data_IF_859908665702
#
_entry.id   IF_859908665702
#
_cell.length_a   1.000
_cell.length_b   1.000
_cell.length_c   1.000
_cell.angle_alpha   90.00
_cell.angle_beta   90.00
_cell.angle_gamma   90.00
#
_symmetry.space_group_name_H-M   'P 1'
#
loop_
_entity.id
_entity.type
_entity.pdbx_description
1 polymer ?
#
# COMPACT_ATOMS: atom_id res chain seq x y z
N UNK A 1 33.75 -3.16 0.82
CA UNK A 1 32.89 -1.82 0.51
C UNK A 1 31.35 -2.09 -0.14
N UNK A 2 30.15 -2.30 0.67
CA UNK A 2 29.37 -2.02 0.24
C UNK A 2 28.56 -1.29 0.44
N UNK A 3 27.98 -0.14 -0.89
CA UNK A 3 27.46 0.97 -1.02
C UNK A 3 25.99 0.79 -0.47
N UNK A 4 25.30 0.95 0.02
CA UNK A 4 23.69 1.12 0.57
C UNK A 4 23.42 2.18 -0.04
N UNK A 5 22.85 1.93 -0.92
CA UNK A 5 21.91 3.35 -1.95
C UNK A 5 20.53 3.55 -0.66
N UNK A 6 20.75 4.21 0.05
CA UNK A 6 19.50 4.73 0.56
C UNK A 6 18.83 5.74 -0.51
N UNK A 7 17.63 5.26 0.10
CA UNK A 7 16.39 6.24 -0.91
C UNK A 7 16.37 7.92 -0.07
N UNK A 8 17.22 8.51 -0.47
CA UNK A 8 17.16 10.20 0.00
C UNK A 8 16.07 10.87 -0.30
N UNK A 9 15.62 11.55 0.35
CA UNK A 9 14.30 12.58 0.36
C UNK A 9 14.35 13.30 0.98
N UNK A 10 14.60 14.65 0.68
CA UNK A 10 13.47 15.64 1.46
C UNK A 10 12.48 16.27 0.90
N UNK A 11 11.72 16.72 2.64
CA UNK A 11 10.23 16.59 2.46
C UNK A 11 10.29 18.23 1.91
N UNK A 12 10.41 19.15 2.68
CA UNK A 12 10.32 20.59 2.43
C UNK A 12 10.36 20.97 1.59
N UNK A 13 11.20 20.48 0.30
CA UNK A 13 11.73 20.64 -0.82
C UNK A 13 10.12 21.12 -1.64
N UNK A 14 9.05 19.90 -1.41
CA UNK A 14 7.94 19.91 -2.25
C UNK A 14 7.01 21.38 -1.94
N UNK A 15 7.16 22.14 -0.28
CA UNK A 15 6.11 22.49 -0.02
C UNK A 15 6.76 24.45 -0.45
N UNK A 16 7.94 24.14 -0.72
CA UNK A 16 7.91 25.42 -0.73
C UNK A 16 8.24 26.34 -2.40
N UNK A 17 8.34 24.96 -3.22
CA UNK A 17 8.41 24.88 -4.42
C UNK A 17 7.24 26.26 -4.97
N UNK A 18 6.02 25.97 -4.49
CA UNK A 18 4.77 26.94 -4.91
C UNK A 18 4.68 28.32 -4.06
N UNK A 19 5.82 28.63 -3.56
CA UNK A 19 5.88 29.98 -2.99
C UNK A 19 6.89 31.08 -4.34
N UNK A 20 7.53 30.40 -4.93
CA UNK A 20 7.81 31.31 -5.55
C UNK A 20 7.30 31.50 -7.28
N UNK A 21 6.23 31.06 -7.56
CA UNK A 21 5.06 31.53 -8.62
C UNK A 21 4.58 32.69 -8.67
N UNK A 22 4.51 33.93 -7.18
CA UNK A 22 3.35 34.52 -7.14
C UNK A 22 4.07 35.24 -7.16
N UNK A 23 4.51 36.82 -7.72
CA UNK A 23 4.26 37.84 -8.12
C UNK A 23 3.26 38.82 -7.94
N UNK A 24 2.77 38.88 -6.62
CA UNK A 24 1.36 40.17 -6.23
C UNK A 24 1.04 40.42 -5.38
N UNK A 25 1.72 40.71 -3.95
CA UNK A 25 1.43 41.42 -3.24
C UNK A 25 0.58 42.94 -3.11
N UNK A 26 -0.26 43.10 -3.44
CA UNK A 26 -1.04 44.23 -3.61
C UNK A 26 -2.26 43.61 -3.11
N UNK A 27 -2.85 44.55 -2.26
CA UNK A 27 -4.36 44.49 -1.99
C UNK A 27 -5.29 42.90 -1.59
N UNK A 28 -5.79 42.66 -0.45
CA UNK A 28 -6.73 42.57 -0.39
C UNK A 28 -7.15 42.10 1.62
N UNK A 29 -6.94 42.93 2.33
CA UNK A 29 -7.26 43.43 3.43
C UNK A 29 -8.93 43.47 3.84
N UNK A 30 -9.75 42.62 3.86
CA UNK A 30 -11.10 43.17 4.15
C UNK A 30 -11.67 41.81 3.66
N UNK A 31 -11.73 40.23 4.80
CA UNK A 31 -12.14 39.01 4.64
C UNK A 31 -12.27 38.66 6.11
N UNK A 32 -12.90 38.80 7.08
CA UNK A 32 -12.80 38.15 8.56
C UNK A 32 -12.68 36.43 8.21
N UNK A 33 -11.77 35.82 8.57
CA UNK A 33 -11.09 34.66 8.13
C UNK A 33 -12.20 33.46 9.43
N UNK A 34 -12.72 32.54 9.00
CA UNK A 34 -13.56 31.68 9.50
C UNK A 34 -12.47 31.20 11.12
N UNK A 35 -12.56 31.30 12.24
CA UNK A 35 -11.90 31.17 13.62
C UNK A 35 -10.98 29.39 13.04
N UNK A 36 -9.71 29.85 12.27
CA UNK A 36 -8.50 29.56 12.24
C UNK A 36 -7.96 28.65 13.38
N UNK A 37 -7.33 27.94 13.54
CA UNK A 37 -6.52 27.48 14.58
C UNK A 37 -5.85 28.53 15.56
N UNK A 38 -6.13 28.85 16.33
CA UNK A 38 -5.37 30.01 17.37
C UNK A 38 -4.09 29.79 17.11
N UNK A 39 -3.32 30.80 16.70
CA UNK A 39 -1.85 30.92 16.52
C UNK A 39 -1.30 30.88 18.22
N UNK A 40 -0.38 30.05 18.39
CA UNK A 40 0.38 30.19 19.35
C UNK A 40 1.13 31.48 19.13
N UNK A 41 1.80 31.51 20.27
CA UNK A 41 3.13 32.83 20.70
C UNK A 41 3.89 32.71 19.53
N UNK A 42 4.51 34.16 19.01
CA UNK A 42 5.53 33.74 18.01
C UNK A 42 6.50 33.36 17.80
N UNK A 43 7.69 32.78 17.15
CA UNK A 43 8.46 31.73 17.57
C UNK A 43 9.53 32.62 17.98
N UNK A 44 9.86 33.57 17.86
CA UNK A 44 11.11 34.73 18.40
C UNK A 44 11.83 34.38 16.78
N UNK A 45 11.79 33.85 15.66
CA UNK A 45 12.62 34.26 14.04
C UNK A 45 12.17 35.09 13.91
N UNK A 46 11.11 35.63 13.64
CA UNK A 46 10.29 37.16 13.43
C UNK A 46 8.87 37.12 12.65
N UNK A 47 8.77 37.94 12.33
CA UNK A 47 7.13 37.37 11.32
C UNK A 47 7.25 36.99 10.25
N UNK A 48 8.59 37.33 9.54
CA UNK A 48 8.45 36.65 8.20
C UNK A 48 8.80 35.34 8.16
N UNK A 49 9.52 35.02 9.33
CA UNK A 49 9.68 33.45 9.02
C UNK A 49 8.65 32.65 9.49
N UNK A 50 7.69 33.09 10.54
CA UNK A 50 6.63 32.56 11.68
C UNK A 50 5.82 32.07 10.35
N UNK A 51 5.28 33.56 9.42
CA UNK A 51 4.92 33.35 8.52
C UNK A 51 5.19 32.08 7.23
N UNK A 52 6.72 31.87 7.25
CA UNK A 52 6.82 31.09 6.55
C UNK A 52 6.66 29.25 7.15
N UNK A 53 6.83 29.28 8.23
CA UNK A 53 6.52 28.51 8.92
C UNK A 53 5.19 27.96 8.91
N UNK A 54 4.06 28.80 9.10
CA UNK A 54 2.52 29.03 8.86
C UNK A 54 2.00 28.15 7.92
N UNK A 55 2.78 28.56 6.58
CA UNK A 55 2.76 27.65 5.07
C UNK A 55 2.88 26.40 5.04
N UNK A 56 3.48 25.91 6.22
CA UNK A 56 4.00 24.44 5.75
C UNK A 56 2.71 23.74 6.35
N UNK A 57 2.57 22.77 5.40
CA UNK A 57 1.21 21.69 4.99
C UNK A 57 1.95 20.35 5.36
N UNK A 58 0.98 19.35 6.02
CA UNK A 58 1.25 18.41 6.15
C UNK A 58 2.10 17.80 6.82
N UNK A 59 2.76 18.36 8.05
CA UNK A 59 4.11 18.57 8.65
C UNK A 59 3.73 17.68 10.24
N UNK A 60 2.71 17.92 10.33
CA UNK A 60 1.74 17.87 11.78
C UNK A 60 2.15 16.02 12.26
N UNK A 61 2.43 15.59 11.59
CA UNK A 61 2.62 13.68 11.90
C UNK A 61 4.23 13.66 11.56
N UNK A 62 4.58 14.28 10.89
CA UNK A 62 6.03 14.01 10.89
C UNK A 62 6.83 14.44 12.08
N UNK A 63 6.42 16.00 12.73
CA UNK A 63 6.85 16.89 13.79
C UNK A 63 6.62 15.31 14.71
N UNK A 64 5.22 15.11 15.27
CA UNK A 64 4.81 14.46 16.16
C UNK A 64 5.59 13.07 16.11
N UNK A 65 5.83 12.27 15.10
CA UNK A 65 6.60 10.76 14.90
C UNK A 65 8.17 11.28 15.66
N UNK A 66 8.03 12.45 15.31
CA UNK A 66 10.21 12.97 15.25
C UNK A 66 10.11 12.72 17.30
N UNK A 67 9.53 14.19 17.58
CA UNK A 67 9.26 13.62 19.11
C UNK A 67 9.10 12.69 19.82
N UNK A 68 8.41 11.97 19.15
CA UNK A 68 7.86 10.64 19.89
C UNK A 68 9.44 10.01 19.86
N UNK A 69 10.37 9.70 18.47
CA UNK A 69 11.52 8.77 18.13
C UNK A 69 12.28 9.11 18.76
N UNK A 70 12.41 10.62 18.66
CA UNK A 70 13.70 11.44 19.27
C UNK A 70 13.65 11.86 20.77
N UNK A 71 13.96 11.52 21.88
CA UNK A 71 13.53 12.35 23.49
C UNK A 71 14.75 13.76 23.26
N UNK A 72 15.57 14.34 22.10
CA UNK A 72 16.13 15.42 22.01
C UNK A 72 16.12 16.70 21.53
N UNK A 73 14.18 16.18 21.13
CA UNK A 73 13.14 16.95 20.45
C UNK A 73 12.45 17.59 21.64
N UNK A 74 11.87 16.54 22.51
CA UNK A 74 11.34 16.98 23.61
C UNK A 74 11.74 17.99 24.59
N UNK A 75 12.48 18.93 24.25
CA UNK A 75 12.59 20.35 24.60
C UNK A 75 11.88 21.80 24.38
N UNK A 76 11.67 22.54 25.28
CA UNK A 76 11.28 23.51 25.24
C UNK A 76 11.36 24.47 23.80
N UNK A 77 10.07 25.16 23.43
CA UNK A 77 10.08 25.79 21.72
C UNK A 77 11.41 26.74 21.97
N UNK A 78 11.59 27.41 22.67
CA UNK A 78 13.43 28.26 22.91
C UNK A 78 14.71 27.41 22.45
N UNK A 79 14.87 26.22 22.70
CA UNK A 79 16.00 25.45 22.39
C UNK A 79 15.71 24.94 21.08
N UNK A 80 14.46 24.65 20.47
CA UNK A 80 14.41 24.18 18.98
C UNK A 80 14.71 25.21 18.46
N UNK A 81 14.40 26.47 18.99
CA UNK A 81 14.09 27.62 17.85
C UNK A 81 16.02 28.45 17.89
N UNK A 82 16.58 28.25 18.91
CA UNK A 82 18.01 28.63 19.09
C UNK A 82 18.80 27.49 18.62
N UNK A 83 18.57 26.40 17.80
CA UNK A 83 18.70 25.21 17.56
C UNK A 83 18.65 25.48 15.85
N UNK A 84 17.15 25.49 15.33
CA UNK A 84 16.94 25.88 14.32
C UNK A 84 18.01 27.35 13.77
N UNK A 85 18.30 28.64 14.48
CA UNK A 85 19.04 29.58 14.22
C UNK A 85 20.61 29.33 14.08
N UNK A 86 21.02 28.80 14.79
CA UNK A 86 22.46 28.53 14.42
C UNK A 86 22.16 27.47 13.69
N UNK A 87 21.94 26.51 13.11
CA UNK A 87 21.92 25.47 11.56
C UNK A 87 21.53 26.36 10.47
N UNK A 88 20.59 27.57 10.32
CA UNK A 88 20.12 28.64 9.69
C UNK A 88 21.57 29.47 9.40
N UNK A 89 22.51 29.93 10.49
CA UNK A 89 23.07 31.12 10.30
C UNK A 89 22.68 31.84 10.87
N UNK A 90 21.76 32.19 11.61
CA UNK A 90 21.19 33.08 12.09
C UNK A 90 21.80 34.02 13.24
N UNK A 91 21.57 35.44 13.50
CA UNK A 91 22.29 36.05 14.44
C UNK A 91 21.28 35.84 15.87
N UNK A 92 21.43 36.32 17.05
CA UNK A 92 20.21 35.96 18.13
C UNK A 92 19.00 37.76 17.85
N UNK A 93 19.91 38.38 17.28
CA UNK A 93 18.78 39.47 17.22
C UNK A 93 18.22 39.46 15.52
N UNK A 94 18.87 38.54 14.71
CA UNK A 94 18.27 38.45 13.20
C UNK A 94 17.13 37.99 12.91
N UNK A 95 16.28 38.95 12.36
CA UNK A 95 15.40 38.90 12.24
C UNK A 95 15.05 38.81 10.49
N UNK A 96 15.31 38.00 9.52
CA UNK A 96 15.22 37.71 8.86
C UNK A 96 14.09 37.99 7.42
N UNK A 97 13.93 38.33 6.84
CA UNK A 97 12.98 38.47 5.67
C UNK A 97 12.58 37.11 5.60
N UNK A 98 11.31 36.54 4.57
CA UNK A 98 10.82 35.46 3.71
C UNK A 98 12.06 35.04 3.00
N UNK A 99 12.03 35.35 1.88
CA UNK A 99 13.11 35.15 1.20
C UNK A 99 14.52 34.90 1.65
N UNK A 100 15.16 35.40 2.23
CA UNK A 100 16.58 35.02 3.26
C UNK A 100 16.30 33.86 3.99
N UNK A 101 14.98 33.88 4.97
CA UNK A 101 14.61 32.95 5.60
C UNK A 101 14.70 31.12 4.76
N UNK A 102 13.77 31.40 3.95
CA UNK A 102 13.77 30.46 3.10
C UNK A 102 14.92 30.11 2.58
N UNK A 103 15.73 30.82 1.80
CA UNK A 103 16.76 30.50 1.27
C UNK A 103 17.86 30.10 2.38
N UNK A 104 18.20 30.26 3.67
CA UNK A 104 19.05 29.55 4.52
C UNK A 104 18.36 28.20 4.87
N UNK A 105 16.93 28.21 5.28
CA UNK A 105 16.78 26.57 5.14
C UNK A 105 16.78 25.76 4.14
N UNK A 106 16.55 26.19 3.09
CA UNK A 106 17.38 25.40 1.52
C UNK A 106 18.72 25.10 1.75
N UNK A 107 19.71 26.06 2.50
CA UNK A 107 20.99 25.80 2.19
C UNK A 107 21.06 24.71 3.28
N UNK A 108 20.91 25.09 4.68
CA UNK A 108 20.83 24.05 5.67
C UNK A 108 20.11 22.96 5.86
N UNK A 109 19.30 22.47 5.11
CA UNK A 109 19.09 20.97 4.27
C UNK A 109 19.53 20.35 4.10
N UNK A 110 20.46 21.30 2.38
CA UNK A 110 21.38 20.91 1.80
C UNK A 110 22.79 20.08 2.27
N UNK A 111 23.02 21.24 3.24
CA UNK A 111 24.17 21.30 4.07
C UNK A 111 23.94 19.66 5.10
N UNK A 112 23.20 19.49 5.71
CA UNK A 112 22.49 18.42 6.91
C UNK A 112 22.71 16.85 5.58
N UNK A 113 22.23 16.72 4.84
CA UNK A 113 22.40 16.16 3.82
C UNK A 113 24.01 15.72 3.52
N UNK A 114 24.52 16.42 3.12
CA UNK A 114 26.20 16.62 2.62
C UNK A 114 27.13 15.78 3.71
N UNK A 115 26.44 16.05 5.30
CA UNK A 115 26.88 15.90 6.37
C UNK A 115 26.47 15.03 6.82
N UNK A 116 25.63 13.86 6.49
CA UNK A 116 25.11 12.92 6.69
C UNK A 116 24.13 12.89 8.48
N UNK A 117 24.21 14.67 8.62
CA UNK A 117 23.21 14.54 9.57
C UNK A 117 21.73 14.83 9.49
N UNK A 118 21.20 13.20 9.19
CA UNK A 118 19.98 12.85 8.99
C UNK A 118 19.05 11.92 9.93
N UNK A 119 18.06 12.44 10.02
CA UNK A 119 17.28 11.61 11.20
C UNK A 119 16.07 10.78 10.72
N UNK A 120 15.84 9.61 11.18
CA UNK A 120 15.17 8.84 10.81
C UNK A 120 13.93 8.72 11.46
N UNK A 121 13.00 9.26 11.04
CA UNK A 121 11.69 9.30 11.30
C UNK A 121 10.55 8.47 11.11
N UNK A 122 10.31 7.39 11.56
CA UNK A 122 9.71 6.62 11.03
C UNK A 122 10.16 5.73 10.11
N UNK A 123 10.16 5.81 8.54
CA UNK A 123 10.69 5.27 7.73
C UNK A 123 10.93 6.09 6.73
N UNK A 124 10.74 7.70 7.24
CA UNK A 124 11.76 8.58 5.99
C UNK A 124 13.17 9.18 7.22
N UNK A 125 13.82 9.49 6.18
CA UNK A 125 15.43 9.85 6.21
C UNK A 125 15.33 11.30 5.83
N UNK A 126 15.42 12.24 7.01
CA UNK A 126 14.79 13.73 7.16
C UNK A 126 16.19 14.33 7.49
N UNK A 127 16.53 15.89 6.86
CA UNK A 127 17.45 16.53 7.23
C UNK A 127 16.92 17.03 8.75
N UNK A 128 17.87 16.85 9.62
CA UNK A 128 17.46 17.66 10.76
C UNK A 128 16.71 19.02 10.96
N UNK A 129 17.50 19.66 10.32
CA UNK A 129 16.81 20.56 9.90
C UNK A 129 15.25 21.17 9.54
N UNK A 130 15.08 19.67 8.18
CA UNK A 130 13.29 19.53 7.99
C UNK A 130 12.76 19.31 9.48
N UNK A 131 13.26 18.38 10.37
CA UNK A 131 12.39 17.73 11.70
C UNK A 131 12.67 18.77 12.55
N UNK A 132 13.58 19.85 12.62
CA UNK A 132 13.25 20.76 13.61
C UNK A 132 11.83 21.85 12.97
N UNK A 133 11.97 22.30 11.72
CA UNK A 133 11.49 23.11 11.28
C UNK A 133 9.57 22.34 11.07
N UNK A 134 9.93 21.16 10.96
CA UNK A 134 8.35 20.37 11.07
C UNK A 134 7.75 20.35 12.83
N UNK A 135 8.58 20.04 13.70
CA UNK A 135 8.47 20.12 14.86
C UNK A 135 8.58 21.80 15.27
N UNK A 136 8.64 22.91 14.92
CA UNK A 136 8.61 24.43 15.56
C UNK A 136 7.19 24.41 14.89
N UNK A 137 6.84 24.12 13.59
CA UNK A 137 5.51 24.26 13.27
C UNK A 137 4.32 23.54 14.17
N UNK A 138 4.80 22.58 14.54
CA UNK A 138 3.73 22.09 15.40
C UNK A 138 3.43 22.69 16.75
N UNK A 139 4.46 23.26 17.43
CA UNK A 139 4.19 24.60 17.84
C UNK A 139 3.53 25.57 18.07
N UNK A 140 3.99 25.96 16.55
CA UNK A 140 3.01 27.09 16.42
C UNK A 140 1.97 27.33 16.06
N UNK A 141 0.93 26.11 15.37
CA UNK A 141 0.12 25.48 15.53
C UNK A 141 -1.29 25.37 16.39
N UNK A 142 0.02 25.20 17.55
CA UNK A 142 -0.61 24.24 19.13
C UNK A 142 -1.05 23.38 18.98
N UNK A 143 -0.47 22.29 18.71
CA UNK A 143 -0.16 21.11 18.67
C UNK A 143 -1.60 20.66 18.62
N UNK A 144 -2.70 20.33 17.72
CA UNK A 144 -3.58 19.57 17.86
C UNK A 144 -2.95 17.78 17.74
N UNK A 145 -3.76 17.16 19.01
CA UNK A 145 -3.36 16.10 19.44
C UNK A 145 -3.43 15.40 18.09
N UNK A 146 -2.79 14.54 17.30
CA UNK A 146 -2.75 13.75 16.41
C UNK A 146 -4.33 13.30 16.15
N UNK A 147 -4.86 13.43 14.80
CA UNK A 147 -6.44 11.97 14.89
C UNK A 147 -5.79 10.94 15.06
N UNK A 148 -6.34 9.99 16.04
CA UNK A 148 -5.91 9.05 16.50
C UNK A 148 -5.90 7.58 15.74
N UNK A 149 -5.78 8.13 14.30
CA UNK A 149 -5.92 7.28 13.27
C UNK A 149 -5.52 8.21 11.86
N UNK A 150 -4.86 9.43 11.36
CA UNK A 150 -4.54 10.37 11.05
C UNK A 150 -2.90 9.48 10.41
N UNK A 151 -2.98 8.58 10.38
CA UNK A 151 -2.37 7.74 8.37
C UNK A 151 -3.76 8.27 8.09
N UNK A 152 -3.95 9.09 6.79
CA UNK A 152 -4.47 8.34 5.99
C UNK A 152 -3.89 6.99 5.04
N UNK A 153 -4.40 5.92 6.12
CA UNK A 153 -5.27 5.46 5.27
C UNK A 153 -5.71 6.06 3.92
N UNK A 154 -5.16 6.57 3.34
CA UNK A 154 -5.85 6.78 2.03
C UNK A 154 -6.48 5.40 1.93
N UNK A 155 -7.33 5.08 1.65
CA UNK A 155 -8.47 3.47 1.33
C UNK A 155 -7.13 3.20 0.65
N UNK A 156 -6.46 2.62 0.35
CA UNK A 156 -4.99 2.60 -0.49
C UNK A 156 -5.67 2.12 -1.89
N UNK A 157 -5.43 3.20 -2.89
CA UNK A 157 -6.28 3.39 -4.11
C UNK A 157 -5.56 2.09 -4.75
N UNK A 158 -6.45 1.28 -5.31
CA UNK A 158 -5.83 0.26 -6.01
C UNK A 158 -5.98 0.52 -7.33
N UNK A 159 -4.41 0.99 -8.09
CA UNK A 159 -4.45 1.60 -9.28
C UNK A 159 -2.88 1.05 -9.15
N UNK A 160 -2.80 1.32 -11.09
CA UNK A 160 -2.28 1.10 -11.92
C UNK A 160 -0.34 1.75 -11.48
N UNK A 161 1.06 1.05 -10.52
CA UNK A 161 1.78 1.95 -10.01
C UNK A 161 2.65 1.62 -10.83
N UNK A 162 3.11 0.68 -12.10
CA UNK A 162 3.59 0.58 -12.87
C UNK A 162 3.63 -1.18 -13.57
N UNK A 163 4.09 -0.72 -14.97
CA UNK A 163 3.83 -2.07 -16.26
C UNK A 163 5.14 -3.28 -15.58
N UNK A 164 5.02 -4.22 -14.44
CA UNK A 164 5.65 -5.37 -15.05
C UNK A 164 5.37 -6.07 -16.02
N UNK A 165 6.31 -6.10 -16.55
CA UNK A 165 5.91 -7.26 -18.38
C UNK A 165 6.52 -8.91 -17.41
N UNK A 166 7.22 -8.88 -17.01
CA UNK A 166 8.13 -10.57 -16.63
C UNK A 166 8.21 -10.45 -14.57
N UNK A 167 7.51 -11.78 -14.30
CA UNK A 167 8.15 -11.75 -12.73
C UNK A 167 8.05 -13.36 -12.65
N UNK A 168 9.32 -14.16 -11.46
CA UNK A 168 9.54 -15.36 -11.55
C UNK A 168 10.42 -15.54 -9.97
N UNK A 169 10.41 -16.44 -9.32
CA UNK A 169 9.40 -17.73 -10.15
C UNK A 169 8.31 -17.99 -9.48
N UNK A 170 7.30 -18.26 -9.83
CA UNK A 170 6.19 -18.51 -9.90
C UNK A 170 5.52 -19.12 -8.91
N UNK A 171 6.36 -20.27 -8.61
CA UNK A 171 5.97 -21.73 -7.45
C UNK A 171 6.96 -22.08 -6.85
N UNK A 172 7.14 -22.91 -5.46
CA UNK A 172 8.10 -23.63 -4.83
C UNK A 172 7.06 -24.79 -4.14
N UNK A 173 7.62 -25.98 -3.95
CA UNK A 173 7.18 -26.58 -2.42
C UNK A 173 7.56 -25.80 -1.00
N UNK A 174 6.11 -26.67 -0.15
CA UNK A 174 6.34 -26.29 1.50
C UNK A 174 7.32 -27.00 1.94
N UNK A 175 8.30 -25.76 2.29
CA UNK A 175 9.59 -25.55 3.28
C UNK A 175 10.73 -25.35 2.17
N UNK A 176 10.23 -25.33 1.05
CA UNK A 176 11.60 -25.03 -0.34
C UNK A 176 11.86 -23.74 -0.37
N UNK A 177 12.83 -23.15 -0.40
CA UNK A 177 13.28 -21.36 -0.76
C UNK A 177 13.22 -21.77 -2.29
N UNK A 178 12.23 -20.41 -3.17
CA UNK A 178 11.81 -20.13 -4.34
C UNK A 178 13.50 -19.38 -4.74
N UNK A 179 14.20 -20.36 -6.04
CA UNK A 179 15.20 -19.61 -6.53
C UNK A 179 16.32 -18.80 -5.47
N UNK A 180 16.86 -20.24 -4.61
CA UNK A 180 17.51 -20.63 -3.62
C UNK A 180 18.97 -19.83 -3.95
N UNK A 181 19.31 -18.49 -2.63
CA UNK A 181 19.97 -18.10 -2.60
C UNK A 181 21.39 -18.44 -1.96
N UNK A 182 22.79 -18.04 -2.03
CA UNK A 182 23.53 -18.26 -1.01
C UNK A 182 23.10 -17.79 0.50
N UNK A 183 22.50 -18.23 1.16
CA UNK A 183 22.49 -18.30 2.83
C UNK A 183 20.41 -19.13 2.93
N UNK A 184 19.77 -19.61 1.87
CA UNK A 184 18.86 -20.68 2.41
C UNK A 184 17.60 -19.49 1.77
N UNK A 185 17.45 -18.27 1.60
CA UNK A 185 16.36 -17.15 1.04
C UNK A 185 15.94 -17.24 -0.44
N UNK A 186 14.76 -17.05 -0.44
CA UNK A 186 14.24 -16.91 -1.87
C UNK A 186 14.63 -15.92 -2.33
N UNK A 187 14.64 -15.79 -3.76
CA UNK A 187 14.88 -14.45 -4.26
C UNK A 187 13.96 -14.40 -5.32
N UNK A 188 13.27 -13.53 -5.61
CA UNK A 188 12.67 -13.00 -6.64
C UNK A 188 12.57 -11.71 -7.81
N UNK A 189 12.34 -11.97 -9.07
CA UNK A 189 12.97 -10.95 -9.87
C UNK A 189 11.14 -10.13 -10.67
N UNK A 190 11.40 -8.95 -11.35
CA UNK A 190 9.86 -8.50 -11.32
C UNK A 190 10.93 -7.75 -12.42
N UNK A 191 10.38 -7.97 -13.97
CA UNK A 191 10.96 -7.22 -14.93
C UNK A 191 9.57 -5.53 -15.07
N UNK A 192 9.75 -4.40 -15.49
CA UNK A 192 8.66 -3.56 -15.66
C UNK A 192 9.08 -2.22 -15.65
N UNK A 193 8.12 -1.56 -16.74
CA UNK A 193 8.49 0.26 -16.87
C UNK A 193 8.04 0.78 -15.89
N UNK A 194 9.03 2.26 -15.73
CA UNK A 194 8.74 3.31 -14.85
C UNK A 194 8.29 2.56 -13.33
N UNK A 195 9.05 1.44 -12.78
CA UNK A 195 8.71 0.84 -11.49
C UNK A 195 9.49 2.23 -10.80
N UNK A 196 9.20 2.93 -10.02
CA UNK A 196 9.56 4.10 -8.59
C UNK A 196 10.12 3.34 -7.86
N UNK A 197 11.75 3.38 -7.88
CA UNK A 197 12.67 3.26 -7.03
C UNK A 197 12.69 2.92 -5.53
N UNK A 198 11.47 3.53 -4.88
CA UNK A 198 10.82 3.77 -3.45
C UNK A 198 9.37 2.95 -3.57
N UNK A 199 9.11 2.31 -5.02
CA UNK A 199 8.03 0.99 -4.52
C UNK A 199 8.93 -0.07 -4.01
N UNK A 200 7.86 -1.00 -2.87
CA UNK A 200 8.59 -1.54 -2.42
C UNK A 200 7.19 -2.86 -2.63
N UNK A 201 7.72 -4.43 -2.72
CA UNK A 201 6.90 -5.52 -2.86
C UNK A 201 7.03 -6.62 -1.75
N UNK A 202 5.74 -7.00 -1.26
CA UNK A 202 4.88 -7.43 -0.79
C UNK A 202 4.23 -9.05 -1.05
N UNK A 203 4.29 -9.74 -0.14
CA UNK A 203 4.01 -11.00 -0.63
C UNK A 203 3.09 -11.98 0.34
N UNK A 204 1.73 -11.87 -0.18
CA UNK A 204 0.95 -12.19 1.20
C UNK A 204 0.62 -11.02 2.51
N UNK A 205 0.67 -9.84 1.82
CA UNK A 205 1.03 -8.13 2.99
C UNK A 205 2.05 -8.26 2.98
N UNK A 206 3.47 -9.57 3.81
CA UNK A 206 4.56 -9.02 4.01
C UNK A 206 5.60 -8.40 3.82
N UNK A 207 6.28 -7.77 3.39
CA UNK A 207 7.21 -6.85 2.72
C UNK A 207 8.65 -7.10 2.44
N UNK A 208 8.83 -7.31 1.92
CA UNK A 208 10.30 -7.84 0.97
C UNK A 208 11.28 -6.62 1.00
N UNK A 209 12.72 -7.27 1.36
CA UNK A 209 13.87 -6.44 1.03
C UNK A 209 14.15 -6.43 -0.54
N UNK A 210 13.83 -5.27 -1.45
CA UNK A 210 14.08 -4.89 -2.45
C UNK A 210 15.28 -4.09 -2.64
N UNK A 211 15.69 -4.76 -3.81
CA UNK A 211 16.88 -3.87 -4.65
C UNK A 211 16.31 -3.65 -5.93
N UNK A 212 16.44 -2.54 -6.12
CA UNK A 212 16.22 -1.99 -7.32
C UNK A 212 17.52 -1.97 -8.63
N UNK A 213 17.25 -1.96 -9.88
CA UNK A 213 18.09 -1.91 -10.44
C UNK A 213 17.68 -1.44 -12.20
N UNK A 214 18.40 -0.93 -13.07
CA UNK A 214 17.61 -0.53 -14.23
C UNK A 214 16.41 -1.47 -15.04
N UNK A 215 15.12 -1.07 -14.30
CA UNK A 215 13.76 -2.02 -14.91
C UNK A 215 13.80 -3.19 -14.34
N UNK A 216 14.18 -3.71 -13.52
CA UNK A 216 14.16 -5.17 -12.70
C UNK A 216 14.18 -4.53 -11.06
N UNK A 217 13.27 -5.17 -10.30
CA UNK A 217 13.13 -5.18 -8.83
C UNK A 217 13.67 -6.98 -8.14
N UNK A 218 14.33 -6.84 -7.70
CA UNK A 218 14.78 -7.96 -6.70
C UNK A 218 14.21 -7.92 -5.61
N UNK A 219 13.39 -8.92 -5.19
CA UNK A 219 12.86 -8.82 -3.88
C UNK A 219 13.18 -10.31 -3.07
N UNK A 220 13.78 -10.07 -1.62
CA UNK A 220 14.30 -11.06 -0.99
C UNK A 220 13.60 -11.41 0.18
N UNK A 221 12.81 -12.81 0.17
CA UNK A 221 11.70 -13.64 1.50
C UNK A 221 13.24 -14.69 2.19
N UNK A 222 12.98 -13.99 3.18
CA UNK A 222 13.84 -14.59 4.15
C UNK A 222 14.06 -14.73 5.72
N UNK A 223 14.56 -15.64 6.67
CA UNK A 223 13.88 -15.25 8.09
C UNK A 223 12.45 -16.12 8.47
N UNK A 224 12.04 -15.38 9.27
CA UNK A 224 10.77 -15.44 9.99
C UNK A 224 9.40 -15.39 8.84
N UNK A 225 9.75 -14.68 7.81
CA UNK A 225 8.67 -14.48 6.80
C UNK A 225 8.48 -15.91 5.73
N UNK A 226 10.04 -15.86 5.71
CA UNK A 226 10.27 -17.04 4.89
C UNK A 226 9.70 -18.38 5.27
N UNK A 227 9.79 -18.39 6.59
CA UNK A 227 9.21 -19.68 7.32
C UNK A 227 7.56 -19.85 7.66
N UNK A 228 6.95 -18.39 7.76
CA UNK A 228 6.08 -18.46 7.47
C UNK A 228 5.27 -18.58 6.43
N UNK A 229 5.66 -18.16 5.71
CA UNK A 229 4.70 -17.86 3.94
C UNK A 229 4.73 -20.00 3.56
N UNK A 230 6.45 -20.41 3.34
CA UNK A 230 6.61 -21.32 2.46
C UNK A 230 6.62 -22.85 3.47
N UNK A 231 5.87 -22.26 4.83
CA UNK A 231 4.83 -23.71 5.43
C UNK A 231 3.94 -23.55 5.39
N UNK A 232 2.87 -22.93 4.72
CA UNK A 232 1.53 -22.94 4.18
C UNK A 232 1.50 -23.20 2.62
N UNK A 233 0.98 -24.36 1.98
CA UNK A 233 0.14 -24.71 0.88
C UNK A 233 -0.34 -23.43 0.41
N UNK A 234 -0.25 -23.16 -0.78
CA UNK A 234 -1.40 -22.49 -1.11
C UNK A 234 -0.93 -20.81 -2.37
N UNK A 235 -1.89 -20.19 -2.71
CA UNK A 235 -1.84 -18.73 -3.13
C UNK A 235 -1.39 -17.75 -2.66
N UNK A 236 -0.38 -16.78 -2.52
CA UNK A 236 0.42 -16.30 -1.86
C UNK A 236 0.68 -14.34 -3.27
N UNK A 237 -0.19 -13.73 -2.95
CA UNK A 237 -0.07 -12.62 -3.97
C UNK A 237 1.38 -12.02 -3.96
N UNK A 238 1.49 -11.75 -5.06
CA UNK A 238 2.42 -10.34 -4.80
C UNK A 238 2.22 -9.32 -5.13
N UNK A 239 1.84 -7.84 -4.69
CA UNK A 239 1.64 -6.88 -4.50
C UNK A 239 2.75 -5.59 -5.01
N UNK A 240 2.84 -4.88 -5.51
CA UNK A 240 3.53 -4.02 -5.49
C UNK A 240 2.95 -2.55 -4.96
N UNK A 241 4.12 -1.81 -3.73
CA UNK A 241 3.00 -0.88 -2.65
C UNK A 241 4.16 0.69 -3.30
N UNK A 242 3.36 1.61 -3.53
CA UNK A 242 3.92 3.28 -3.49
C UNK A 242 3.44 3.68 -2.50
N UNK A 243 4.44 3.75 -1.37
CA UNK A 243 3.50 4.29 0.33
C UNK A 243 3.94 5.99 -0.32
N UNK A 244 4.20 6.67 -1.24
CA UNK A 244 4.29 7.55 -1.60
C UNK A 244 3.41 8.21 -1.74
N UNK A 245 2.85 7.86 -3.06
CA UNK A 245 1.19 7.86 -3.29
C UNK A 245 0.11 6.96 -2.62
N UNK A 246 0.13 6.30 -1.86
CA UNK A 246 -0.58 5.52 -1.14
C UNK A 246 -1.41 4.37 -1.87
N UNK A 247 -0.69 3.99 -3.04
CA UNK A 247 -1.33 3.16 -4.04
C UNK A 247 -0.56 1.63 -4.03
N UNK A 248 -1.33 0.62 -4.04
CA UNK A 248 -0.71 -0.76 -4.42
C UNK A 248 -1.70 -1.56 -5.59
N UNK A 249 -0.61 -2.33 -6.39
CA UNK A 249 -0.99 -3.34 -7.34
C UNK A 249 -0.19 -4.66 -7.29
N UNK A 250 -1.18 -5.52 -7.55
CA UNK A 250 -1.26 -7.04 -7.74
C UNK A 250 -0.39 -7.19 -8.78
N UNK A 251 1.07 -7.56 -8.45
CA UNK A 251 1.55 -8.30 -9.74
C UNK A 251 1.19 -9.40 -10.18
N UNK A 252 0.56 -10.46 -9.20
CA UNK A 252 0.56 -12.00 -9.57
C UNK A 252 0.31 -12.79 -8.14
N UNK A 253 0.19 -13.93 -8.52
CA UNK A 253 0.07 -14.78 -7.72
C UNK A 253 1.25 -16.28 -7.71
N UNK A 254 1.76 -16.04 -6.80
CA UNK A 254 3.01 -16.72 -6.20
C UNK A 254 2.29 -18.10 -5.37
N UNK A 255 2.94 -19.90 -5.97
CA UNK A 255 2.50 -20.95 -5.03
C UNK A 255 3.30 -21.38 -4.49
N UNK A 256 2.28 -22.10 -3.36
CA UNK A 256 3.58 -22.86 -2.43
C UNK A 256 2.52 -23.97 -2.45
N UNK A 257 3.66 -25.08 -3.44
CA UNK A 257 3.27 -26.36 -3.62
C UNK A 257 3.29 -27.49 -2.19
N UNK A 258 1.80 -28.38 -1.98
CA UNK A 258 2.57 -29.06 -0.90
C UNK A 258 3.58 -30.30 -1.14
N UNK A 259 4.28 -30.42 -0.02
CA UNK A 259 5.50 -31.28 0.26
C UNK A 259 5.33 -32.94 -0.71
N UNK A 260 6.33 -32.90 -1.44
CA UNK A 260 5.99 -34.26 -2.34
C UNK A 260 5.88 -35.55 -1.42
N UNK A 261 4.50 -36.54 -1.56
CA UNK A 261 4.22 -37.41 -0.85
C UNK A 261 3.42 -36.81 0.34
N UNK A 262 3.07 -35.84 1.09
CA UNK A 262 1.98 -35.68 1.70
C UNK A 262 0.63 -35.83 1.86
N UNK A 263 0.08 -36.37 2.54
CA UNK A 263 -1.31 -36.40 2.11
C UNK A 263 -1.96 -35.68 1.50
N UNK A 264 -1.78 -34.53 1.22
CA UNK A 264 -2.52 -33.25 0.49
C UNK A 264 -1.66 -33.57 -0.49
N UNK A 265 -0.52 -34.10 -1.37
CA UNK A 265 0.09 -34.22 -2.30
C UNK A 265 -1.04 -35.93 -2.91
N UNK A 266 -1.28 -36.91 -2.24
CA UNK A 266 -1.88 -37.68 -3.01
C UNK A 266 -3.46 -37.81 -2.34
N UNK A 267 -3.86 -36.80 -1.71
CA UNK A 267 -5.41 -36.63 -1.36
C UNK A 267 -6.19 -35.95 -2.93
N UNK A 268 -7.03 -36.45 -3.46
CA UNK A 268 -7.76 -35.87 -4.21
C UNK A 268 -8.06 -34.55 -4.36
N UNK A 269 -7.40 -34.01 -4.94
CA UNK A 269 -7.41 -32.63 -5.16
C UNK A 269 -9.06 -32.22 -3.87
N UNK A 270 -8.77 -31.29 -3.17
CA UNK A 270 -10.07 -30.66 -2.09
C UNK A 270 -10.32 -29.53 -2.84
N UNK A 271 -11.38 -29.18 -1.94
CA UNK A 271 -12.00 -27.39 -2.73
C UNK A 271 -11.04 -26.64 -2.15
N UNK A 272 -10.38 -26.03 -2.52
CA UNK A 272 -9.61 -24.46 -2.68
C UNK A 272 -10.54 -23.56 -2.25
N UNK A 273 -9.73 -22.81 -1.48
CA UNK A 273 -11.05 -21.03 -1.21
C UNK A 273 -10.86 -20.51 -2.72
N UNK A 274 -12.21 -20.06 -2.61
CA UNK A 274 -12.80 -19.11 -4.30
C UNK A 274 -11.74 -18.04 -4.60
N UNK A 275 -11.24 -17.61 -4.98
CA UNK A 275 -11.10 -16.09 -5.47
C UNK A 275 -11.94 -14.90 -6.50
N UNK A 276 -12.57 -15.50 -6.99
CA UNK A 276 -13.46 -14.99 -7.56
C UNK A 276 -14.55 -15.97 -8.54
N UNK A 277 -15.87 -15.26 -9.01
CA UNK A 277 -16.66 -16.18 -9.50
C UNK A 277 -17.96 -15.16 -10.03
N UNK A 278 -18.48 -15.63 -11.39
CA UNK A 278 -19.72 -15.11 -12.10
C UNK A 278 -20.32 -15.29 -12.84
N UNK A 279 -21.18 -14.71 -13.53
CA UNK A 279 -22.12 -13.90 -12.99
C UNK A 279 -22.22 -13.90 -11.09
N UNK A 280 -23.09 -13.00 -10.98
CA UNK A 280 -23.55 -13.30 -9.47
C UNK A 280 -24.72 -12.38 -9.40
N UNK A 281 -25.84 -11.51 -10.45
CA UNK A 281 -26.84 -11.02 -10.61
C UNK A 281 -27.77 -11.68 -11.99
N UNK A 282 -28.82 -11.75 -11.67
CA UNK A 282 -29.84 -11.31 -13.06
C UNK A 282 -31.05 -10.98 -12.82
N UNK A 283 -31.15 -10.95 -13.69
CA UNK A 283 -33.24 -10.50 -13.38
C UNK A 283 -33.97 -11.78 -13.58
N UNK A 284 -35.40 -12.06 -13.14
CA UNK A 284 -36.25 -12.84 -13.15
C UNK A 284 -36.80 -13.22 -14.63
N UNK A 285 -36.79 -14.49 -14.42
CA UNK A 285 -36.82 -14.99 -16.45
C UNK A 285 -35.40 -14.41 -17.06
N UNK A 286 -34.73 -13.84 -17.00
CA UNK A 286 -33.46 -13.57 -18.08
C UNK A 286 -32.43 -14.59 -17.42
N UNK A 287 -31.76 -14.94 -18.33
CA UNK A 287 -30.30 -15.70 -18.48
C UNK A 287 -29.08 -15.05 -18.59
N UNK A 288 -28.54 -14.70 -17.62
CA UNK A 288 -27.50 -14.08 -17.52
C UNK A 288 -25.92 -14.73 -18.39
N UNK A 289 -25.06 -14.42 -18.92
CA UNK A 289 -24.22 -15.16 -19.47
C UNK A 289 -24.58 -16.30 -20.38
N UNK A 290 -25.96 -16.09 -21.65
CA UNK A 290 -26.35 -16.98 -21.84
C UNK A 290 -25.55 -18.06 -22.91
N UNK A 291 -25.76 -19.63 -22.72
CA UNK A 291 -25.07 -20.70 -23.50
C UNK A 291 -26.18 -20.82 -24.52
N UNK A 292 -25.67 -21.45 -25.70
CA UNK A 292 -25.99 -21.88 -26.99
C UNK A 292 -28.06 -22.59 -26.46
N UNK A 293 -27.43 -23.51 -25.66
CA UNK A 293 -28.78 -23.97 -24.87
C UNK A 293 -29.81 -23.54 -23.96
N UNK A 294 -29.78 -22.40 -24.56
CA UNK A 294 -30.17 -21.62 -23.54
C UNK A 294 -30.29 -21.76 -21.64
N UNK A 295 -29.16 -22.00 -21.26
CA UNK A 295 -29.03 -22.42 -19.87
C UNK A 295 -27.45 -20.89 -19.26
N UNK A 296 -27.25 -20.73 -18.41
CA UNK A 296 -26.21 -19.72 -17.72
C UNK A 296 -25.30 -20.38 -18.00
N UNK A 297 -24.21 -19.72 -18.18
CA UNK A 297 -23.03 -20.48 -17.94
C UNK A 297 -22.23 -19.13 -17.03
N UNK A 298 -21.64 -20.72 -15.79
CA UNK A 298 -21.37 -19.89 -14.68
C UNK A 298 -20.04 -20.17 -14.26
N UNK A 299 -19.16 -19.67 -14.09
CA UNK A 299 -17.93 -19.96 -13.78
C UNK A 299 -17.41 -19.20 -12.11
N UNK A 300 -16.46 -20.42 -11.49
CA UNK A 300 -16.46 -20.39 -10.30
C UNK A 300 -13.94 -20.30 -10.36
N UNK A 301 -13.29 -18.77 -10.07
CA UNK A 301 -12.05 -18.60 -10.24
C UNK A 301 -12.01 -19.66 -8.48
N UNK A 302 -11.24 -20.60 -8.77
CA UNK A 302 -10.55 -21.78 -7.59
C UNK A 302 -9.37 -22.11 -8.15
N UNK A 303 -8.23 -22.30 -6.92
CA UNK A 303 -7.04 -22.18 -7.24
C UNK A 303 -6.52 -24.28 -7.72
N UNK A 304 -7.72 -25.13 -6.69
CA UNK A 304 -7.70 -26.35 -7.57
C UNK A 304 -9.20 -26.97 -6.87
N UNK A 305 -9.32 -27.81 -7.81
CA UNK A 305 -10.48 -28.62 -7.79
C UNK A 305 -10.42 -30.07 -8.13
N UNK A 306 -11.46 -31.26 -7.37
CA UNK A 306 -11.74 -32.45 -7.44
C UNK A 306 -12.02 -32.33 -9.14
N UNK A 307 -11.35 -33.41 -9.83
CA UNK A 307 -12.02 -33.85 -11.00
C UNK A 307 -13.31 -34.08 -11.53
N UNK A 308 -14.00 -34.81 -10.11
CA UNK A 308 -15.46 -34.53 -10.15
C UNK A 308 -15.91 -33.24 -9.37
N UNK A 309 -15.78 -32.46 -9.62
CA UNK A 309 -16.62 -31.40 -8.97
C UNK A 309 -18.41 -30.74 -9.50
N UNK A 310 -18.94 -30.68 -8.25
CA UNK A 310 -20.47 -30.37 -8.71
C UNK A 310 -20.78 -29.01 -8.38
N UNK A 311 -21.57 -28.03 -8.52
CA UNK A 311 -21.69 -27.01 -8.42
C UNK A 311 -23.77 -26.69 -8.00
N UNK A 312 -23.39 -26.54 -6.85
CA UNK A 312 -25.15 -26.48 -6.68
C UNK A 312 -25.27 -24.84 -5.96
N UNK A 313 -26.38 -24.59 -6.97
CA UNK A 313 -26.77 -23.05 -7.07
C UNK A 313 -28.57 -23.31 -6.55
N UNK A 314 -28.77 -22.64 -5.42
CA UNK A 314 -30.01 -22.91 -4.44
C UNK A 314 -30.00 -24.48 -4.16
N UNK A 315 -30.99 -24.86 -4.77
CA UNK A 315 -31.65 -26.57 -4.42
C UNK A 315 -30.99 -27.82 -5.72
N UNK A 316 -30.63 -26.62 -7.00
CA UNK A 316 -30.30 -27.57 -8.05
C UNK A 316 -28.85 -27.92 -8.08
N UNK A 317 -28.17 -29.03 -8.82
CA UNK A 317 -26.92 -29.64 -8.78
C UNK A 317 -26.36 -29.87 -10.03
N UNK A 318 -25.45 -29.48 -10.43
CA UNK A 318 -24.63 -29.52 -11.82
C UNK A 318 -23.58 -30.04 -11.62
N UNK A 319 -22.96 -30.74 -12.65
CA UNK A 319 -21.50 -31.25 -12.92
C UNK A 319 -20.88 -29.80 -13.34
N UNK A 320 -19.69 -29.87 -12.31
CA UNK A 320 -18.75 -28.35 -12.72
C UNK A 320 -17.74 -29.60 -14.11
N UNK A 321 -16.91 -28.61 -14.58
CA UNK A 321 -15.97 -28.93 -15.36
C UNK A 321 -14.73 -28.04 -14.99
N UNK A 322 -13.34 -28.48 -14.37
CA UNK A 322 -12.74 -27.63 -13.72
C UNK A 322 -11.18 -27.68 -14.49
N UNK A 323 -10.96 -26.79 -15.27
CA UNK A 323 -9.73 -26.21 -15.90
C UNK A 323 -9.21 -25.56 -15.68
N UNK A 324 -7.63 -25.67 -15.17
CA UNK A 324 -6.60 -24.33 -15.25
C UNK A 324 -7.28 -24.29 -13.40
N UNK A 325 -7.77 -23.07 -13.62
CA UNK A 325 -8.19 -22.08 -12.27
C UNK A 325 -9.69 -22.38 -12.32
N UNK A 326 -10.62 -22.28 -12.97
CA UNK A 326 -11.86 -22.20 -13.03
C UNK A 326 -13.07 -23.45 -13.47
N UNK A 327 -13.51 -23.35 -12.56
CA UNK A 327 -14.35 -24.31 -12.51
C UNK A 327 -16.03 -23.77 -13.73
N UNK A 328 -16.01 -23.96 -14.59
CA UNK A 328 -17.26 -23.78 -14.72
C UNK A 328 -18.45 -24.87 -15.11
N UNK A 329 -20.14 -24.53 -14.77
CA UNK A 329 -20.83 -25.26 -14.58
C UNK A 329 -21.95 -24.53 -15.81
N UNK A 330 -23.37 -25.11 -15.93
CA UNK A 330 -24.33 -24.67 -16.80
C UNK A 330 -25.65 -24.82 -15.95
N UNK A 331 -26.32 -23.87 -15.43
CA UNK A 331 -27.44 -23.47 -14.69
C UNK A 331 -28.78 -23.46 -15.55
N UNK A 332 -29.50 -24.30 -15.25
CA UNK A 332 -30.72 -24.34 -16.13
C UNK A 332 -31.78 -22.84 -15.65
N UNK A 333 -31.89 -22.52 -16.95
CA UNK A 333 -33.15 -21.45 -17.32
C UNK A 333 -33.99 -21.47 -16.44
N UNK A 334 -35.36 -22.53 -15.98
CA UNK A 334 -35.81 -22.63 -15.23
C UNK A 334 -35.55 -22.04 -13.53
N UNK A 335 -34.52 -22.44 -13.30
CA UNK A 335 -33.99 -22.03 -12.20
C UNK A 335 -33.95 -20.83 -11.57
N UNK A 336 -33.88 -19.91 -12.45
CA UNK A 336 -33.84 -18.20 -12.63
C UNK A 336 -34.95 -17.38 -13.09
N UNK A 337 -36.02 -18.40 -12.91
CA UNK A 337 -37.82 -17.80 -13.42
C UNK A 337 -38.07 -16.92 -12.12
N UNK A 338 -37.88 -17.25 -11.06
CA UNK A 338 -38.14 -16.79 -9.62
C UNK A 338 -37.31 -15.69 -9.52
N UNK A 339 -37.47 -14.40 -8.22
CA UNK A 339 -36.88 -13.85 -7.73
C UNK A 339 -36.49 -14.22 -6.83
N UNK A 340 -35.20 -14.10 -6.16
CA UNK A 340 -34.69 -14.80 -5.15
C UNK A 340 -33.21 -14.50 -4.51
N UNK A 341 -32.71 -14.97 -3.71
CA UNK A 341 -30.86 -15.14 -3.06
C UNK A 341 -30.67 -16.68 -3.27
N UNK A 342 -30.20 -17.31 -4.28
CA UNK A 342 -29.49 -18.81 -4.29
C UNK A 342 -28.18 -18.91 -3.79
N UNK A 343 -27.90 -19.69 -2.94
CA UNK A 343 -26.57 -20.11 -2.57
C UNK A 343 -25.88 -20.91 -2.77
N UNK A 344 -24.77 -20.30 -3.65
CA UNK A 344 -23.62 -20.91 -4.34
C UNK A 344 -22.93 -21.68 -3.22
N UNK A 345 -22.63 -23.23 -4.08
CA UNK A 345 -21.76 -24.16 -3.66
C UNK A 345 -21.09 -25.09 -4.29
N UNK A 346 -19.39 -25.36 -3.88
CA UNK A 346 -18.80 -25.98 -4.62
C UNK A 346 -18.68 -27.41 -3.61
N UNK A 347 -19.05 -28.72 -4.97
CA UNK A 347 -18.74 -29.78 -3.87
C UNK A 347 -18.13 -30.85 -4.45
N UNK A 348 -17.04 -31.81 -3.71
CA UNK A 348 -16.02 -32.27 -3.94
C UNK A 348 -17.33 -33.56 -4.21
N UNK A 349 -17.45 -34.62 -5.34
CA UNK A 349 -18.51 -35.46 -5.18
C UNK A 349 -17.68 -36.40 -5.23
N UNK A 350 -16.77 -36.53 -4.79
CA UNK A 350 -15.87 -37.95 -4.65
C UNK A 350 -15.96 -38.21 -2.90
N UNK A 351 -16.24 -36.92 -2.51
CA UNK A 351 -15.87 -37.06 -0.52
C UNK A 351 -17.10 -36.89 -0.24
N UNK A 352 -17.64 -35.37 -0.65
CA UNK A 352 -18.91 -34.93 -0.12
C UNK A 352 -18.19 -33.90 0.88
N UNK A 353 -17.21 -33.07 0.43
CA UNK A 353 -16.83 -32.35 0.73
C UNK A 353 -17.69 -30.70 0.46
N UNK A 354 -17.40 -30.05 1.14
CA UNK A 354 -18.68 -28.55 0.60
C UNK A 354 -17.81 -27.42 0.87
N UNK A 355 -17.79 -26.68 0.12
CA UNK A 355 -17.18 -24.82 0.03
C UNK A 355 -18.05 -23.97 -0.39
N UNK A 356 -18.42 -22.97 0.57
CA UNK A 356 -19.47 -22.05 -0.01
C UNK A 356 -18.75 -20.85 -1.01
N UNK A 357 -19.40 -20.13 -1.89
CA UNK A 357 -18.55 -19.74 -2.84
C UNK A 357 -19.23 -18.12 -2.86
N UNK A 358 -20.52 -18.20 -2.42
CA UNK A 358 -21.42 -16.95 -2.32
C UNK A 358 -22.86 -17.25 -2.64
N UNK A 359 -23.54 -15.71 -2.91
CA UNK A 359 -24.93 -15.91 -3.54
C UNK A 359 -25.23 -15.40 -4.48
N UNK A 360 -26.07 -16.09 -5.47
CA UNK A 360 -26.19 -15.15 -6.49
C UNK A 360 -27.86 -14.67 -6.47
N UNK A 361 -27.51 -13.44 -6.85
CA UNK A 361 -29.56 -12.62 -7.08
C UNK A 361 -29.78 -12.64 -8.42
N UNK A 362 -31.38 -12.89 -8.06
CA UNK A 362 -32.49 -12.94 -9.32
C UNK A 362 -32.98 -11.54 -9.01
N UNK A 363 -33.11 -10.73 -9.33
CA UNK A 363 -34.04 -9.52 -9.14
C UNK A 363 -35.53 -9.57 -9.49
N UNK A 364 -36.51 -8.86 -9.28
CA UNK A 364 -37.73 -8.77 -9.84
C UNK A 364 -37.74 -8.31 -11.28
N UNK A 365 -38.09 -8.62 -12.26
CA UNK A 365 -38.55 -7.77 -13.69
C UNK A 365 -39.56 -6.74 -12.90
N UNK A 366 -38.80 -5.28 -13.97
CA UNK A 366 -39.51 -4.32 -13.14
C UNK A 366 -40.61 -4.38 -14.12
#
# INVERSE_FOLDING_TARGET
MTTHSDSRRSFLHFSLGALTGAGGVGALWWMQPARGPSYQAPTGLGPAADAVLATLEGTEAVAQWAIQEHAALRVPVSVLVEQLRTRLGLTATEQPDAQTFTNALRASIRGDFDRGELLVVHRWQLSHTEVLTAVLHLHLMGGAAPPASAHPETEAVKGQIAAITEWGPKSTSVGKPANEQAGGYSAFWFHGENIPRWAQIALAGERLETVHRSGLVIAQLKGEVQKKILSKPGKHPFTLHDDKNGAWQTIGMFMVKPAPGSPAANAAPGLCEVTNWGPRTSVAGTVANPQHDGSMGLWIDVACAPKRVQVQFGNHVSTGNFRGHVVTTLIPADQLKQAGRYPLTLINADTGERLEVGEFVVSEHP
#
